data_IF_844423082019
#
_entry.id   IF_844423082019
#
_cell.length_a   1.000
_cell.length_b   1.000
_cell.length_c   1.000
_cell.angle_alpha   90.00
_cell.angle_beta   90.00
_cell.angle_gamma   90.00
#
_symmetry.space_group_name_H-M   'P 1'
#
loop_
_entity.id
_entity.type
_entity.pdbx_description
1 polymer ?
#
# COMPACT_ATOMS: atom_id res chain seq x y z
N UNK A 1 21.57 -11.56 33.85
CA UNK A 1 20.88 -9.92 33.76
C UNK A 1 20.15 -9.96 32.12
N UNK A 2 19.31 -9.86 31.86
CA UNK A 2 18.48 -8.71 31.10
C UNK A 2 18.55 -8.88 29.92
N UNK A 3 18.02 -9.71 29.38
CA UNK A 3 16.49 -9.73 28.22
C UNK A 3 17.22 -8.17 27.18
N UNK A 4 16.60 -8.87 26.02
CA UNK A 4 16.45 -8.50 24.68
C UNK A 4 16.16 -8.72 23.69
N UNK A 5 15.22 -9.88 23.52
CA UNK A 5 14.61 -10.81 22.35
C UNK A 5 13.34 -10.18 21.91
N UNK A 6 13.47 -9.08 21.63
CA UNK A 6 11.69 -8.48 20.97
C UNK A 6 11.41 -8.47 20.00
N UNK A 7 10.42 -9.57 19.53
CA UNK A 7 9.68 -9.68 18.70
C UNK A 7 9.52 -8.61 17.56
N UNK A 8 10.00 -8.95 16.06
CA UNK A 8 9.71 -7.84 15.04
C UNK A 8 8.61 -7.84 14.60
N UNK A 9 8.55 -6.35 14.79
CA UNK A 9 6.66 -5.60 14.47
C UNK A 9 7.13 -4.97 13.41
N UNK A 10 5.60 -5.39 12.54
CA UNK A 10 5.66 -4.80 10.77
C UNK A 10 4.51 -3.78 10.80
N UNK A 11 5.21 -2.57 9.49
CA UNK A 11 3.70 -2.03 9.25
C UNK A 11 3.07 -2.42 8.11
N UNK A 12 2.24 -2.72 8.20
CA UNK A 12 1.36 -3.13 7.06
C UNK A 12 0.95 -2.34 5.84
N UNK A 13 1.12 -2.00 4.62
CA UNK A 13 0.50 -1.44 3.66
C UNK A 13 -0.28 -2.25 2.71
N UNK A 14 -1.66 -2.03 3.07
CA UNK A 14 -2.86 -2.97 1.83
C UNK A 14 -3.73 -1.91 1.14
N UNK A 15 -2.74 -1.86 -0.19
CA UNK A 15 -2.66 -1.09 -1.35
C UNK A 15 -3.24 -2.03 -2.26
N UNK A 16 -4.86 -2.37 -2.22
CA UNK A 16 -5.35 -2.82 -3.06
C UNK A 16 -6.01 -2.34 -4.19
N UNK A 17 -4.90 -2.23 -5.32
CA UNK A 17 -5.51 -1.79 -6.35
C UNK A 17 -5.69 -3.30 -7.18
N UNK A 18 -6.75 -3.91 -7.16
CA UNK A 18 -7.35 -4.54 -8.50
C UNK A 18 -7.14 -4.00 -9.82
N UNK A 19 -5.98 -4.19 -10.45
CA UNK A 19 -6.41 -4.11 -12.16
C UNK A 19 -5.48 -5.44 -12.64
N UNK A 20 -6.69 -6.22 -13.51
CA UNK A 20 -6.06 -7.42 -14.12
C UNK A 20 -5.59 -6.54 -15.63
N UNK A 21 -4.24 -6.97 -15.37
CA UNK A 21 -3.72 -7.36 -17.22
C UNK A 21 -2.74 -8.33 -16.83
N UNK A 22 -2.77 -9.71 -17.30
CA UNK A 22 -1.69 -10.51 -17.34
C UNK A 22 -0.63 -10.10 -18.02
N UNK A 23 0.84 -10.44 -18.36
CA UNK A 23 1.64 -11.76 -19.09
C UNK A 23 2.63 -11.58 -18.53
N UNK A 24 3.38 -13.05 -18.78
CA UNK A 24 4.33 -13.61 -18.07
C UNK A 24 5.74 -14.08 -18.82
N UNK A 25 6.78 -14.40 -18.31
CA UNK A 25 7.84 -14.95 -18.63
C UNK A 25 8.73 -14.78 -19.80
N UNK A 26 10.70 -15.61 -19.99
CA UNK A 26 11.10 -15.66 -18.92
C UNK A 26 12.59 -15.27 -19.85
N UNK A 27 13.41 -15.70 -19.20
CA UNK A 27 14.97 -16.96 -19.59
C UNK A 27 16.34 -15.36 -19.89
N UNK A 28 17.49 -16.19 -18.49
CA UNK A 28 18.52 -16.17 -18.59
C UNK A 28 19.59 -15.94 -19.23
N UNK A 29 20.46 -15.27 -19.16
CA UNK A 29 22.02 -15.60 -18.77
C UNK A 29 23.19 -14.61 -18.11
N UNK A 30 23.89 -15.31 -17.96
CA UNK A 30 25.01 -14.47 -16.94
C UNK A 30 26.18 -14.09 -17.71
N UNK A 31 26.99 -12.73 -17.58
CA UNK A 31 28.24 -12.54 -16.99
C UNK A 31 28.21 -11.10 -16.61
N UNK A 32 29.21 -11.49 -15.87
CA UNK A 32 30.13 -10.14 -14.81
C UNK A 32 30.75 -9.02 -15.67
N UNK A 33 30.53 -7.88 -15.13
CA UNK A 33 31.89 -6.81 -15.34
C UNK A 33 31.67 -5.72 -14.28
N UNK A 34 32.75 -5.90 -13.76
CA UNK A 34 32.55 -4.73 -12.31
C UNK A 34 33.24 -2.97 -13.32
N UNK A 35 32.87 -1.67 -12.92
CA UNK A 35 33.38 -0.96 -12.70
C UNK A 35 33.48 0.38 -13.59
N UNK A 36 32.61 1.53 -13.01
CA UNK A 36 33.11 2.89 -13.19
C UNK A 36 32.97 3.31 -14.77
N UNK A 37 32.86 4.84 -14.82
CA UNK A 37 33.02 6.00 -14.38
C UNK A 37 32.00 7.15 -14.89
N UNK A 38 30.32 6.71 -15.58
CA UNK A 38 29.79 7.44 -16.58
C UNK A 38 28.24 7.74 -15.68
N UNK A 39 27.88 8.49 -14.73
CA UNK A 39 26.19 8.67 -14.73
C UNK A 39 25.34 9.02 -15.78
N UNK A 40 25.54 8.11 -16.68
CA UNK A 40 24.42 8.36 -17.59
C UNK A 40 23.47 8.25 -17.33
N UNK A 41 21.99 9.02 -17.12
CA UNK A 41 20.84 8.88 -16.89
C UNK A 41 20.42 7.51 -16.87
N UNK A 42 19.88 6.80 -16.09
CA UNK A 42 19.21 5.58 -16.54
C UNK A 42 18.31 6.14 -17.29
N UNK A 43 18.18 5.94 -18.35
CA UNK A 43 16.80 6.19 -19.46
C UNK A 43 15.68 4.60 -18.87
N UNK A 44 14.83 4.74 -18.45
CA UNK A 44 13.87 3.83 -18.26
C UNK A 44 12.81 3.87 -19.58
N UNK A 45 13.58 2.57 -20.65
CA UNK A 45 13.09 2.58 -22.17
C UNK A 45 11.36 2.68 -21.77
N UNK A 46 10.95 2.24 -20.88
CA UNK A 46 9.11 2.11 -20.44
C UNK A 46 9.22 3.80 -20.49
N UNK A 47 9.38 5.14 -20.18
CA UNK A 47 8.70 5.85 -20.11
C UNK A 47 8.32 6.35 -21.78
N UNK A 48 7.27 5.63 -22.50
CA UNK A 48 7.10 6.69 -23.21
C UNK A 48 6.73 7.57 -23.54
N UNK A 49 7.47 8.52 -23.87
CA UNK A 49 7.73 9.56 -24.86
C UNK A 49 7.05 9.78 -25.86
N UNK A 50 6.53 8.58 -26.59
CA UNK A 50 5.92 8.64 -27.70
C UNK A 50 4.43 10.13 -27.90
N UNK A 51 4.57 10.71 -28.24
CA UNK A 51 3.10 11.10 -29.05
C UNK A 51 2.08 10.66 -29.42
N UNK A 52 1.19 10.44 -28.88
CA UNK A 52 -0.17 9.26 -29.48
C UNK A 52 0.29 9.85 -31.03
N UNK A 53 0.48 9.05 -32.25
CA UNK A 53 0.68 8.52 -33.39
C UNK A 53 -0.71 7.46 -34.23
N UNK A 54 -1.52 7.24 -33.45
CA UNK A 54 -2.12 6.63 -33.79
C UNK A 54 -3.95 6.75 -33.26
N UNK A 55 -4.82 6.64 -33.90
CA UNK A 55 -6.22 6.99 -33.12
C UNK A 55 -6.42 5.67 -32.48
N UNK A 56 -6.83 5.55 -31.01
CA UNK A 56 -6.91 4.78 -30.21
C UNK A 56 -7.81 3.42 -30.31
N UNK A 57 -6.68 2.56 -30.35
CA UNK A 57 -7.36 0.91 -30.58
C UNK A 57 -8.20 0.54 -29.72
N UNK A 58 -8.62 1.21 -29.00
CA UNK A 58 -9.32 0.78 -27.46
C UNK A 58 -10.52 1.18 -27.68
N UNK A 59 -10.91 1.70 -29.32
CA UNK A 59 -12.04 1.97 -29.21
C UNK A 59 -12.71 3.46 -28.70
N UNK A 60 -13.68 3.92 -29.02
CA UNK A 60 -14.63 5.12 -28.53
C UNK A 60 -15.86 4.45 -27.52
N UNK A 61 -15.70 4.25 -26.37
CA UNK A 61 -16.37 3.91 -25.37
C UNK A 61 -17.27 5.32 -24.88
N UNK A 62 -18.50 5.14 -24.78
CA UNK A 62 -19.26 6.72 -23.78
C UNK A 62 -18.78 6.31 -22.31
N UNK A 63 -18.32 7.79 -22.47
CA UNK A 63 -17.73 8.02 -21.03
C UNK A 63 -19.26 8.01 -20.32
N UNK A 64 -19.75 6.71 -19.38
CA UNK A 64 -20.52 6.68 -17.78
C UNK A 64 -20.04 8.16 -17.21
N UNK A 65 -20.63 9.28 -17.51
CA UNK A 65 -20.42 10.48 -16.45
C UNK A 65 -21.49 10.35 -15.23
N UNK A 66 -21.25 9.66 -13.94
CA UNK A 66 -22.19 10.05 -13.17
C UNK A 66 -22.88 11.24 -12.92
N UNK A 67 -24.15 10.92 -12.70
CA UNK A 67 -25.10 11.77 -12.70
C UNK A 67 -24.94 12.74 -11.53
N UNK A 68 -24.19 12.67 -10.80
CA UNK A 68 -23.32 13.67 -9.74
C UNK A 68 -22.10 13.15 -9.20
N UNK A 69 -20.24 13.91 -9.29
CA UNK A 69 -19.33 13.68 -8.99
C UNK A 69 -19.75 14.26 -7.42
N UNK A 70 -20.87 14.97 -6.70
CA UNK A 70 -21.08 15.59 -6.02
C UNK A 70 -21.77 14.33 -4.77
N UNK A 71 -20.39 13.99 -4.24
CA UNK A 71 -20.77 12.96 -2.91
C UNK A 71 -20.89 14.31 -2.20
N UNK A 72 -21.96 15.07 -1.58
CA UNK A 72 -22.21 15.59 -0.33
C UNK A 72 -21.89 14.76 1.44
N UNK A 73 -20.52 13.99 0.86
CA UNK A 73 -19.94 12.67 2.17
C UNK A 73 -19.49 14.32 3.12
N UNK A 74 -19.91 13.93 4.28
CA UNK A 74 -18.89 14.47 5.45
C UNK A 74 -17.50 14.77 5.47
N UNK A 75 -16.86 15.53 5.42
CA UNK A 75 -15.09 15.49 5.85
C UNK A 75 -15.04 14.09 6.62
N UNK A 76 -13.91 13.30 6.28
CA UNK A 76 -13.43 12.25 6.82
C UNK A 76 -13.91 12.70 8.49
N UNK A 77 -13.95 11.94 9.78
CA UNK A 77 -13.39 12.70 11.27
C UNK A 77 -11.78 12.07 11.04
N UNK A 78 -11.19 12.93 11.85
CA UNK A 78 -9.58 13.03 11.80
C UNK A 78 -9.23 11.57 12.93
N UNK A 79 -8.42 10.93 12.33
CA UNK A 79 -7.85 9.81 13.25
C UNK A 79 -7.95 9.38 14.11
N UNK A 80 -8.50 8.16 14.83
CA UNK A 80 -8.79 7.80 16.30
C UNK A 80 -7.09 7.59 16.40
N UNK A 81 -6.44 8.33 17.52
CA UNK A 81 -5.26 7.64 17.85
C UNK A 81 -4.88 6.70 19.12
N UNK A 82 -6.07 6.83 20.20
CA UNK A 82 -6.50 5.80 21.06
C UNK A 82 -6.48 4.08 20.53
N UNK A 83 -6.77 4.00 19.51
CA UNK A 83 -6.99 2.45 18.63
C UNK A 83 -5.54 1.63 18.68
N UNK A 84 -4.87 2.29 19.09
CA UNK A 84 -3.38 1.68 18.17
C UNK A 84 -2.83 1.54 20.12
N UNK A 85 -2.98 0.47 20.19
CA UNK A 85 -1.93 0.24 21.79
C UNK A 85 -0.22 0.39 22.13
N UNK A 86 -0.36 1.42 22.93
CA UNK A 86 1.43 1.58 23.06
C UNK A 86 2.58 0.83 22.82
N UNK A 87 2.22 -0.55 23.42
CA UNK A 87 3.00 -1.08 22.83
C UNK A 87 3.15 -1.73 21.59
N UNK A 88 2.22 -1.64 20.39
CA UNK A 88 2.48 -1.83 19.01
C UNK A 88 3.61 -0.41 18.56
N UNK A 89 4.55 -1.08 17.53
CA UNK A 89 5.72 -0.17 17.14
C UNK A 89 5.40 0.75 16.22
N UNK A 90 5.34 1.96 15.91
CA UNK A 90 4.74 2.73 15.39
C UNK A 90 5.64 3.55 14.08
N UNK A 91 5.25 3.69 12.89
CA UNK A 91 5.93 4.75 11.91
C UNK A 91 6.16 6.05 12.25
N UNK A 92 7.01 7.07 11.85
CA UNK A 92 7.46 7.50 12.27
C UNK A 92 5.93 9.10 12.27
N UNK A 93 5.74 9.08 10.64
CA UNK A 93 4.77 9.85 10.49
C UNK A 93 3.32 9.06 11.53
N UNK A 94 3.22 8.51 12.17
CA UNK A 94 2.01 8.04 13.47
C UNK A 94 1.36 9.18 14.24
N UNK A 95 2.18 10.03 14.17
CA UNK A 95 1.89 11.23 15.19
C UNK A 95 1.58 12.48 14.68
N UNK A 96 2.43 12.70 13.57
CA UNK A 96 2.29 14.15 12.38
C UNK A 96 1.55 13.71 11.90
N UNK A 97 1.35 12.79 11.04
CA UNK A 97 1.15 12.58 9.73
C UNK A 97 1.63 12.78 8.66
N UNK A 98 2.92 13.34 8.98
CA UNK A 98 3.75 13.61 7.64
C UNK A 98 5.13 13.10 7.86
N UNK A 99 5.23 11.50 6.52
CA UNK A 99 6.31 11.11 6.49
C UNK A 99 7.27 11.43 6.10
N UNK A 100 8.32 11.33 6.77
CA UNK A 100 9.36 11.91 6.15
C UNK A 100 9.83 11.99 4.47
N UNK A 101 10.67 12.96 4.23
CA UNK A 101 10.58 12.97 2.60
C UNK A 101 11.15 11.96 1.95
N UNK A 102 10.68 11.22 0.66
CA UNK A 102 11.06 10.61 0.04
C UNK A 102 12.57 10.85 -0.33
N UNK A 103 13.94 10.27 0.42
CA UNK A 103 14.88 10.53 -0.06
C UNK A 103 14.95 10.18 -1.50
N UNK A 104 15.26 10.79 -2.77
CA UNK A 104 15.65 10.39 -3.87
C UNK A 104 16.22 9.07 -4.24
N UNK A 105 16.91 8.40 -3.33
CA UNK A 105 17.39 7.00 -3.48
C UNK A 105 16.58 6.13 -3.17
N UNK A 106 16.06 5.76 -4.43
CA UNK A 106 15.11 4.13 -4.11
C UNK A 106 16.00 3.19 -2.99
N UNK A 107 15.63 3.05 -2.01
CA UNK A 107 16.48 2.37 -0.76
C UNK A 107 16.79 1.02 -1.61
N UNK A 108 18.30 0.96 -2.19
CA UNK A 108 18.77 -0.40 -2.55
C UNK A 108 18.41 -1.60 -1.66
N UNK A 109 17.25 -2.35 -1.66
CA UNK A 109 17.76 -3.75 -0.59
C UNK A 109 18.95 -4.33 -0.47
N UNK A 110 19.42 -4.33 0.28
CA UNK A 110 20.71 -5.29 0.19
C UNK A 110 20.03 -6.76 0.20
N UNK A 111 20.19 -7.65 -0.56
CA UNK A 111 20.11 -8.94 -0.95
C UNK A 111 20.47 -10.09 0.04
N UNK A 112 21.33 -9.29 0.33
CA UNK A 112 22.78 -10.23 1.53
C UNK A 112 22.25 -10.06 2.78
N UNK A 113 21.62 -9.18 3.14
CA UNK A 113 20.98 -9.06 4.04
C UNK A 113 19.74 -9.67 4.63
N UNK A 114 19.99 -10.55 5.63
CA UNK A 114 19.25 -11.54 5.71
C UNK A 114 17.98 -11.13 6.42
N UNK A 115 18.56 -10.62 7.42
CA UNK A 115 17.37 -10.27 8.72
C UNK A 115 16.75 -9.20 8.28
N UNK A 116 17.02 -8.29 7.26
CA UNK A 116 15.96 -7.18 6.58
C UNK A 116 15.06 -8.06 5.15
N UNK A 117 15.75 -8.95 4.50
CA UNK A 117 14.68 -9.96 3.82
C UNK A 117 14.13 -10.49 4.67
N UNK A 118 13.97 -11.01 6.34
CA UNK A 118 13.51 -12.04 7.21
C UNK A 118 11.82 -11.26 7.51
N UNK A 119 12.71 -9.53 7.85
CA UNK A 119 11.51 -8.47 8.35
C UNK A 119 10.37 -8.33 7.29
N UNK A 120 10.90 -8.26 6.02
CA UNK A 120 9.79 -7.76 4.99
C UNK A 120 8.85 -8.60 4.51
N UNK A 121 9.88 -10.02 4.81
CA UNK A 121 8.67 -11.50 4.49
C UNK A 121 7.76 -11.27 5.11
N UNK A 122 8.20 -11.29 6.55
CA UNK A 122 7.33 -11.62 7.79
C UNK A 122 5.95 -10.40 7.29
N UNK A 123 6.47 -8.95 7.36
CA UNK A 123 5.27 -7.61 7.10
C UNK A 123 4.87 -8.40 6.11
N UNK A 124 5.17 -8.67 4.61
CA UNK A 124 4.68 -8.94 3.63
C UNK A 124 3.26 -10.06 3.87
N UNK A 125 4.00 -11.25 4.69
CA UNK A 125 2.98 -12.54 5.12
C UNK A 125 2.31 -11.67 5.62
N UNK A 126 2.03 -10.97 6.52
CA UNK A 126 0.99 -10.77 7.77
C UNK A 126 0.16 -9.81 6.90
N UNK A 127 0.75 -8.82 5.60
CA UNK A 127 -0.23 -8.29 4.49
C UNK A 127 -1.25 -9.39 4.06
N UNK A 128 -0.77 -10.08 3.31
CA UNK A 128 -1.20 -11.36 2.87
C UNK A 128 -2.52 -11.93 3.30
N UNK A 129 -2.45 -12.13 4.51
CA UNK A 129 -3.39 -12.73 5.63
C UNK A 129 -4.42 -12.04 6.32
N UNK A 130 -4.05 -10.66 6.44
CA UNK A 130 -4.85 -9.50 6.45
C UNK A 130 -5.54 -8.82 5.42
N UNK A 131 -5.32 -9.40 4.39
CA UNK A 131 -6.24 -8.86 2.99
C UNK A 131 -6.53 -10.11 2.65
N UNK A 132 -6.89 -11.69 3.20
CA UNK A 132 -7.73 -12.83 3.16
C UNK A 132 -8.42 -12.11 4.43
N UNK A 133 -7.60 -12.22 5.19
CA UNK A 133 -8.84 -11.97 6.42
C UNK A 133 -10.18 -10.68 5.66
N UNK A 134 -9.93 -9.57 5.51
CA UNK A 134 -10.55 -8.82 4.72
C UNK A 134 -11.69 -9.01 3.77
N UNK A 135 -10.75 -9.88 3.03
CA UNK A 135 -12.05 -10.38 1.89
C UNK A 135 -12.91 -11.56 2.28
N UNK A 136 -12.93 -11.90 3.84
CA UNK A 136 -13.54 -13.27 4.53
C UNK A 136 -14.82 -12.60 4.98
N UNK A 137 -14.88 -11.64 5.29
CA UNK A 137 -15.93 -10.32 5.77
C UNK A 137 -16.66 -9.53 4.99
N UNK A 138 -17.12 -9.81 3.04
CA UNK A 138 -17.13 -8.93 2.85
C UNK A 138 -18.51 -9.78 1.92
N UNK A 139 -19.57 -9.21 2.59
CA UNK A 139 -20.89 -9.61 2.45
C UNK A 139 -21.84 -8.68 2.14
N UNK A 140 -23.23 -8.82 1.37
CA UNK A 140 -24.43 -7.61 0.80
C UNK A 140 -24.63 -7.34 2.60
N UNK A 141 -24.57 -5.93 2.28
CA UNK A 141 -25.18 -5.26 3.64
C UNK A 141 -24.15 -4.84 4.81
N UNK A 142 -22.87 -5.38 4.39
CA UNK A 142 -21.70 -4.73 5.55
C UNK A 142 -21.20 -3.58 5.28
N UNK A 143 -21.04 -2.58 5.66
CA UNK A 143 -20.62 -1.53 5.59
C UNK A 143 -18.63 -1.12 5.04
N UNK A 144 -18.23 -0.58 4.48
CA UNK A 144 -17.04 -0.53 4.43
C UNK A 144 -16.47 0.31 5.89
N UNK A 145 -16.88 0.76 6.81
CA UNK A 145 -16.50 0.82 8.04
C UNK A 145 -15.93 -0.28 8.76
N UNK A 146 -17.40 -0.78 8.79
CA UNK A 146 -17.49 -2.46 9.70
C UNK A 146 -16.19 -3.33 9.12
N UNK A 147 -15.93 -3.40 8.15
CA UNK A 147 -14.26 -4.13 7.27
C UNK A 147 -13.19 -3.34 7.57
N UNK A 148 -13.26 -1.82 8.08
CA UNK A 148 -11.78 -1.11 8.40
C UNK A 148 -12.04 -1.63 10.21
N UNK A 149 -12.93 -1.46 10.76
CA UNK A 149 -13.06 -1.83 12.12
C UNK A 149 -12.88 -3.23 12.96
N UNK A 150 -12.97 -4.22 12.29
CA UNK A 150 -12.63 -5.74 12.30
C UNK A 150 -11.39 -5.70 11.37
N UNK A 151 -10.60 -5.24 10.62
CA UNK A 151 -9.13 -5.58 9.51
C UNK A 151 -8.29 -4.73 11.12
N UNK A 152 -8.87 -3.09 11.40
CA UNK A 152 -7.60 -2.96 12.12
C UNK A 152 -7.57 -3.53 13.42
N UNK A 153 -8.91 -4.44 14.08
CA UNK A 153 -8.41 -5.22 15.11
C UNK A 153 -7.67 -6.74 14.85
N UNK A 154 -7.74 -6.57 13.80
CA UNK A 154 -6.88 -8.13 13.18
C UNK A 154 -5.64 -7.75 12.88
N UNK A 155 -5.06 -6.52 12.74
CA UNK A 155 -4.00 -6.03 12.70
C UNK A 155 -3.24 -5.79 14.03
N UNK A 156 -3.96 -5.39 15.22
CA UNK A 156 -3.53 -4.86 16.14
C UNK A 156 -3.26 -5.76 17.24
N UNK A 157 -4.65 -6.80 16.71
CA UNK A 157 -3.91 -8.54 17.29
C UNK A 157 -2.24 -9.55 17.24
N UNK A 158 -2.03 -8.96 15.72
CA UNK A 158 -0.86 -9.29 15.26
C UNK A 158 0.51 -8.52 15.49
N UNK A 159 0.02 -7.40 16.56
CA UNK A 159 1.49 -6.32 17.22
C UNK A 159 1.86 -5.25 15.66
N UNK A 160 0.69 -5.39 14.92
CA UNK A 160 1.22 -4.59 13.63
C UNK A 160 0.70 -3.18 13.87
N UNK A 161 0.86 -2.39 13.32
CA UNK A 161 0.51 -1.13 12.91
C UNK A 161 -0.09 -0.84 11.68
N UNK A 162 -1.30 -0.27 11.46
CA UNK A 162 -2.16 -0.24 10.03
C UNK A 162 -1.42 0.75 9.29
N UNK A 163 -0.97 0.71 8.17
CA UNK A 163 -0.05 1.70 7.62
C UNK A 163 -0.60 2.94 7.39
N UNK A 164 -2.02 2.84 6.62
CA UNK A 164 -2.51 4.08 6.38
C UNK A 164 -3.16 5.23 7.29
N UNK A 165 -3.07 4.39 8.31
CA UNK A 165 -2.89 5.13 9.87
C UNK A 165 -2.48 6.93 9.53
N UNK A 166 -3.58 7.79 9.79
CA UNK A 166 -2.36 8.74 9.96
C UNK A 166 -1.60 8.78 8.79
N UNK A 167 -1.23 8.71 7.73
CA UNK A 167 -0.55 8.76 6.66
C UNK A 167 -1.05 9.90 6.10
N UNK A 168 -0.30 10.88 5.51
CA UNK A 168 -0.57 12.32 4.75
C UNK A 168 -2.14 13.07 5.94
N UNK A 169 -2.48 12.65 6.60
CA UNK A 169 -3.67 12.54 7.65
C UNK A 169 -4.90 11.93 7.03
N UNK A 170 -4.42 10.49 6.63
CA UNK A 170 -5.26 9.82 6.11
C UNK A 170 -6.01 9.01 7.24
N UNK A 171 -7.75 8.51 7.58
CA UNK A 171 -8.23 8.87 9.00
C UNK A 171 -8.57 7.14 9.09
N UNK A 172 -8.21 6.13 8.01
CA UNK A 172 -8.81 4.67 8.26
C UNK A 172 -7.52 3.95 8.39
N UNK A 173 -7.74 3.13 8.62
CA UNK A 173 -6.63 1.85 9.03
C UNK A 173 -6.84 1.15 7.72
N UNK A 174 -7.49 1.42 6.46
CA UNK A 174 -7.41 0.75 5.37
C UNK A 174 -8.01 1.73 4.63
N UNK A 175 -7.56 1.04 3.00
CA UNK A 175 -8.94 2.16 1.66
C UNK A 175 -10.03 1.13 1.33
N UNK A 176 -11.00 1.19 0.88
CA UNK A 176 -12.22 0.59 0.69
C UNK A 176 -12.51 1.19 -0.93
N UNK A 177 -12.38 0.74 -1.92
CA UNK A 177 -12.51 1.81 -3.21
C UNK A 177 -13.80 0.96 -3.92
N UNK A 178 -14.91 1.29 -3.81
CA UNK A 178 -15.98 0.89 -4.39
C UNK A 178 -16.39 1.26 -6.03
N UNK A 179 -16.71 0.22 -6.90
CA UNK A 179 -16.87 0.71 -7.94
C UNK A 179 -16.36 1.66 -9.19
N UNK A 180 -16.79 3.07 -8.75
CA UNK A 180 -16.01 4.31 -9.76
C UNK A 180 -14.32 4.61 -8.71
N UNK A 181 -14.64 4.20 -7.16
CA UNK A 181 -13.06 5.03 -7.03
C UNK A 181 -12.42 4.38 -7.10
N UNK A 182 -11.06 4.91 -7.87
CA UNK A 182 -10.08 4.21 -8.47
C UNK A 182 -8.88 3.88 -6.94
N UNK A 183 -8.79 4.58 -6.28
CA UNK A 183 -8.29 4.39 -5.21
C UNK A 183 -8.15 5.33 -4.15
N UNK A 184 -7.79 4.75 -2.76
CA UNK A 184 -7.89 5.82 -1.12
C UNK A 184 -9.60 6.01 -1.25
N UNK A 185 -10.39 4.81 -1.44
CA UNK A 185 -11.41 4.82 -0.61
C UNK A 185 -11.75 4.71 0.96
N UNK A 186 -12.39 6.37 1.67
CA UNK A 186 -12.13 6.04 2.80
C UNK A 186 -13.18 5.43 3.16
N UNK A 187 -12.99 4.07 3.97
CA UNK A 187 -14.17 3.67 4.76
C UNK A 187 -15.18 4.48 5.33
N UNK A 188 -16.30 4.06 5.08
CA UNK A 188 -17.71 4.68 5.79
C UNK A 188 -19.08 3.95 6.03
N UNK A 189 -19.90 4.38 6.01
CA UNK A 189 -21.06 4.43 6.39
C UNK A 189 -21.93 3.53 4.93
#
# INVERSE_FOLDING_TARGET
MKSILKTEKACISLITSFSSSRQVSFGLRNNVVFGSPNLAKRFYAGRSSTKRASPNSFGSFERIVPKSLSLKKPLPKNPDFNKVPSNVLRPEYSLTGEPSRFIHEIPIIDLQDSELLSKIRNANRLAANTLKYAGSLVTPGITTAEIDSLVHNYIISNNAYPSPLNYYGFPKSICTSINNIVAHGIPDK
#
